data_IF_107939715979
#
_entry.id   IF_107939715979
#
_cell.length_a   1.000
_cell.length_b   1.000
_cell.length_c   1.000
_cell.angle_alpha   90.00
_cell.angle_beta   90.00
_cell.angle_gamma   90.00
#
_symmetry.space_group_name_H-M   'P 1'
#
loop_
_entity.id
_entity.type
_entity.pdbx_description
1 polymer ?
#
# COMPACT_ATOMS: atom_id res chain seq x y z
N UNK A 1 6.40 8.71 24.56
CA UNK A 1 4.95 8.51 24.43
C UNK A 1 4.77 6.71 24.17
N UNK A 2 5.63 6.21 22.99
CA UNK A 2 5.18 5.27 22.23
C UNK A 2 4.87 3.99 23.39
N UNK A 3 6.49 3.59 24.22
CA UNK A 3 6.83 2.57 25.11
C UNK A 3 5.22 2.78 26.41
N UNK A 4 4.68 4.01 26.75
CA UNK A 4 3.56 4.48 27.49
C UNK A 4 2.47 3.49 26.68
N UNK A 5 2.25 4.02 25.40
CA UNK A 5 0.64 3.52 24.49
C UNK A 5 0.95 1.74 24.24
N UNK A 6 2.05 1.01 24.29
CA UNK A 6 2.24 -0.48 24.05
C UNK A 6 2.18 -0.82 25.62
N UNK A 7 2.75 -0.22 26.27
CA UNK A 7 2.36 -1.06 27.77
C UNK A 7 1.05 -1.03 28.00
N UNK A 8 0.05 0.31 27.99
CA UNK A 8 -1.05 -0.47 27.97
C UNK A 8 -1.98 -1.20 27.17
N UNK A 9 -1.25 -1.60 25.98
CA UNK A 9 -1.63 -2.76 24.83
C UNK A 9 -1.32 -4.05 25.59
N UNK A 10 -0.06 -4.04 26.03
CA UNK A 10 -0.06 -5.39 26.58
C UNK A 10 -0.24 -5.46 28.00
N UNK A 11 -0.68 -4.52 28.75
CA UNK A 11 -1.55 -4.95 30.29
C UNK A 11 -2.70 -5.78 30.02
N UNK A 12 -3.55 -4.97 29.02
CA UNK A 12 -4.63 -5.74 29.40
C UNK A 12 -4.81 -7.32 28.54
N UNK A 13 -3.81 -8.15 28.34
CA UNK A 13 -3.90 -9.64 28.34
C UNK A 13 -2.45 -10.59 28.62
N UNK A 14 -1.96 -9.70 29.76
CA UNK A 14 -1.20 -10.65 30.31
C UNK A 14 0.11 -11.53 29.38
N UNK A 15 0.08 -11.07 27.81
CA UNK A 15 1.59 -11.28 27.08
C UNK A 15 2.43 -10.27 26.97
N UNK A 16 3.77 -10.94 27.53
CA UNK A 16 4.57 -9.67 26.91
C UNK A 16 4.96 -9.28 25.76
N UNK A 17 4.97 -7.94 25.57
CA UNK A 17 5.16 -7.75 24.05
C UNK A 17 7.18 -7.66 23.83
N UNK A 18 7.33 -8.32 22.60
CA UNK A 18 8.07 -8.36 22.11
C UNK A 18 8.94 -6.60 21.36
N UNK A 19 9.47 -5.75 21.98
CA UNK A 19 10.06 -4.85 21.68
C UNK A 19 11.63 -5.02 21.11
N UNK A 20 11.43 -4.85 19.78
CA UNK A 20 13.32 -4.91 19.18
C UNK A 20 13.17 -3.24 19.04
N UNK A 21 14.34 -2.72 19.02
CA UNK A 21 15.36 -1.88 19.05
C UNK A 21 16.59 -2.10 18.01
N UNK A 22 16.04 -1.81 16.48
CA UNK A 22 17.50 -1.80 15.87
C UNK A 22 17.01 -1.03 14.17
N UNK A 23 17.88 -1.59 13.01
CA UNK A 23 18.08 -1.40 12.23
C UNK A 23 16.85 -2.30 11.37
N UNK A 24 15.87 -1.84 10.75
CA UNK A 24 14.23 -2.94 10.21
C UNK A 24 15.28 -3.62 8.60
N UNK A 25 16.34 -2.56 8.31
CA UNK A 25 17.01 -3.30 6.81
C UNK A 25 18.66 -4.21 7.80
N UNK A 26 18.51 -4.44 8.94
CA UNK A 26 19.44 -5.32 9.24
C UNK A 26 19.00 -6.62 9.75
N UNK A 27 19.60 -7.59 8.85
CA UNK A 27 19.52 -8.95 9.27
C UNK A 27 19.41 -9.31 10.95
N UNK A 28 20.32 -8.72 11.40
CA UNK A 28 20.53 -9.17 12.83
C UNK A 28 19.28 -8.44 13.56
N UNK A 29 18.45 -7.88 13.22
CA UNK A 29 17.35 -7.12 13.97
C UNK A 29 16.26 -8.43 13.66
N UNK A 30 16.64 -9.17 12.86
CA UNK A 30 15.38 -10.28 12.73
C UNK A 30 15.89 -11.55 13.52
N UNK A 31 16.79 -11.61 13.61
CA UNK A 31 17.65 -12.73 14.79
C UNK A 31 16.07 -13.44 15.55
N UNK A 32 15.81 -12.36 16.67
CA UNK A 32 15.11 -12.57 17.74
C UNK A 32 13.55 -12.75 17.29
N UNK A 33 13.19 -12.36 15.62
CA UNK A 33 11.71 -12.27 15.41
C UNK A 33 11.48 -13.39 14.36
N UNK A 34 10.77 -14.42 14.56
CA UNK A 34 9.73 -15.44 14.18
C UNK A 34 10.39 -15.81 12.59
N UNK A 35 10.84 -16.77 12.41
CA UNK A 35 11.27 -16.93 11.38
C UNK A 35 10.08 -17.09 9.91
N UNK A 36 9.32 -17.30 10.49
CA UNK A 36 8.12 -17.75 9.08
C UNK A 36 7.36 -16.36 8.97
N UNK A 37 7.30 -15.40 9.72
CA UNK A 37 6.73 -14.02 9.49
C UNK A 37 5.46 -13.47 10.19
N UNK A 38 4.45 -12.75 9.99
CA UNK A 38 3.50 -12.11 11.23
C UNK A 38 2.12 -12.09 9.94
N UNK A 39 0.99 -12.77 10.58
CA UNK A 39 -0.47 -12.84 10.61
C UNK A 39 -0.95 -11.43 10.01
N UNK A 40 -0.70 -10.30 10.92
CA UNK A 40 -0.82 -8.98 10.83
C UNK A 40 0.56 -7.98 10.71
N UNK A 41 0.41 -7.36 9.72
CA UNK A 41 1.94 -5.98 9.65
C UNK A 41 1.29 -4.78 9.36
N UNK A 42 0.78 -3.91 10.98
CA UNK A 42 0.48 -2.97 11.13
C UNK A 42 1.66 -1.72 10.70
N UNK A 43 1.71 -0.70 9.79
CA UNK A 43 3.15 -0.25 9.81
C UNK A 43 2.56 1.02 9.22
N UNK A 44 3.31 2.82 9.62
CA UNK A 44 2.89 3.77 8.99
C UNK A 44 4.44 4.25 8.55
N UNK A 45 4.74 3.57 7.50
CA UNK A 45 6.24 3.97 7.17
C UNK A 45 7.05 4.94 7.11
N UNK A 46 8.21 5.12 7.25
CA UNK A 46 8.68 6.62 6.94
C UNK A 46 8.96 7.61 5.76
N UNK A 47 8.09 8.27 6.12
CA UNK A 47 8.16 9.12 3.92
C UNK A 47 9.56 10.00 4.47
N UNK A 48 10.83 9.88 4.27
CA UNK A 48 12.22 10.14 4.37
C UNK A 48 12.45 11.00 2.87
N UNK A 49 12.00 11.56 2.33
CA UNK A 49 13.09 11.83 0.77
C UNK A 49 14.27 11.32 0.20
N UNK A 50 14.81 10.28 -0.63
CA UNK A 50 15.88 10.19 -1.06
C UNK A 50 17.01 11.08 -0.76
N UNK A 51 16.81 12.01 -1.37
CA UNK A 51 17.91 13.18 -0.67
C UNK A 51 18.70 13.42 0.66
N UNK A 52 17.94 12.88 1.64
CA UNK A 52 17.76 13.53 3.20
C UNK A 52 18.72 12.15 3.79
N UNK A 53 18.70 11.13 3.30
CA UNK A 53 19.64 9.59 3.17
C UNK A 53 21.07 9.76 3.05
N UNK A 54 21.46 10.67 2.63
CA UNK A 54 22.76 11.04 3.02
C UNK A 54 23.96 9.80 1.92
N UNK A 55 23.36 9.26 0.91
CA UNK A 55 24.35 8.67 0.66
C UNK A 55 23.64 6.79 1.15
N UNK A 56 23.19 6.57 2.05
CA UNK A 56 22.89 5.54 2.95
C UNK A 56 21.48 4.21 1.99
N UNK A 57 20.58 5.25 1.20
CA UNK A 57 19.97 4.46 -0.36
C UNK A 57 20.43 3.06 -0.30
N UNK A 58 21.87 3.17 -0.74
CA UNK A 58 22.40 1.65 -1.48
C UNK A 58 22.36 0.86 -0.35
N UNK A 59 22.77 1.22 0.75
CA UNK A 59 22.91 0.55 2.38
C UNK A 59 21.52 -0.02 3.02
N UNK A 60 20.34 0.76 2.80
CA UNK A 60 18.87 0.07 2.54
C UNK A 60 18.84 -0.61 1.62
N UNK A 61 18.58 -0.63 0.34
CA UNK A 61 18.94 -1.88 -0.64
C UNK A 61 19.67 -2.86 -0.36
N UNK A 62 20.46 -3.01 -0.19
CA UNK A 62 21.94 -3.96 0.28
C UNK A 62 20.96 -4.96 1.55
N UNK A 63 20.58 -4.10 2.29
CA UNK A 63 20.05 -5.16 3.53
C UNK A 63 18.74 -5.37 3.40
N UNK A 64 17.95 -4.70 2.34
CA UNK A 64 16.74 -5.15 1.74
C UNK A 64 16.94 -6.71 1.26
N UNK A 65 17.81 -6.32 0.22
CA UNK A 65 18.35 -8.09 -0.56
C UNK A 65 18.61 -8.85 0.14
N UNK A 66 19.32 -8.81 1.19
CA UNK A 66 20.17 -9.88 1.81
C UNK A 66 18.49 -10.26 2.97
N UNK A 67 17.75 -9.64 3.34
CA UNK A 67 16.84 -9.83 4.06
C UNK A 67 15.95 -11.16 2.84
N UNK A 68 15.42 -10.45 1.80
CA UNK A 68 14.79 -11.17 0.60
C UNK A 68 15.31 -12.74 0.35
N UNK A 69 16.93 -12.45 0.15
CA UNK A 69 17.23 -13.85 -0.21
C UNK A 69 17.04 -14.99 1.10
N UNK A 70 17.36 -14.13 2.74
CA UNK A 70 17.41 -15.65 3.39
C UNK A 70 16.20 -15.73 3.78
N UNK A 71 15.09 -15.05 3.94
CA UNK A 71 13.57 -14.84 4.08
C UNK A 71 12.63 -15.58 3.31
N UNK A 72 12.81 -15.27 1.81
CA UNK A 72 12.02 -15.49 1.13
C UNK A 72 12.53 -17.38 -0.23
N UNK A 73 11.36 -17.86 -0.24
CA UNK A 73 12.26 -18.92 -1.45
C UNK A 73 10.79 -18.65 -2.73
N UNK A 74 11.59 -19.42 -3.50
CA UNK A 74 11.13 -20.22 -4.70
C UNK A 74 10.82 -18.64 -5.55
N UNK A 75 9.29 -18.68 -5.93
CA UNK A 75 8.57 -17.64 -6.91
C UNK A 75 8.16 -16.33 -6.16
N UNK A 76 8.25 -16.06 -5.18
CA UNK A 76 8.24 -15.02 -4.27
C UNK A 76 9.54 -14.40 -4.21
N UNK A 77 10.69 -15.33 -3.67
CA UNK A 77 11.85 -14.65 -3.53
C UNK A 77 12.13 -13.79 -5.38
N UNK A 78 12.04 -14.52 -6.08
CA UNK A 78 12.40 -13.81 -7.39
C UNK A 78 11.02 -12.32 -7.84
N UNK A 79 9.94 -12.09 -7.07
CA UNK A 79 9.31 -11.06 -7.39
C UNK A 79 9.90 -10.12 -6.41
N UNK A 80 10.45 -10.07 -4.82
CA UNK A 80 10.89 -8.89 -4.06
C UNK A 80 12.41 -8.71 -4.64
N UNK A 81 13.15 -9.54 -5.04
CA UNK A 81 14.19 -9.55 -5.78
C UNK A 81 14.41 -8.74 -6.85
N UNK A 82 13.41 -8.72 -7.73
CA UNK A 82 13.49 -7.83 -8.98
C UNK A 82 13.10 -6.68 -8.51
N UNK A 83 11.70 -6.40 -7.73
CA UNK A 83 11.12 -5.35 -7.24
C UNK A 83 11.96 -4.38 -6.77
N UNK A 84 13.16 -4.96 -5.23
CA UNK A 84 13.84 -4.58 -4.47
C UNK A 84 15.77 -4.01 -5.74
N UNK A 85 15.51 -4.52 -6.56
CA UNK A 85 16.52 -4.18 -7.27
C UNK A 85 16.51 -3.04 -8.30
N UNK A 86 14.81 -3.14 -8.94
CA UNK A 86 14.26 -2.61 -9.97
C UNK A 86 13.61 -1.25 -9.35
N UNK A 87 13.45 -0.83 -8.25
CA UNK A 87 12.47 0.40 -7.66
C UNK A 87 13.86 1.49 -8.04
N UNK A 88 13.38 3.06 -9.02
CA UNK A 88 14.48 3.77 -8.79
C UNK A 88 14.97 4.32 -7.06
N UNK A 89 16.87 5.01 -7.81
CA UNK A 89 17.22 5.43 -6.83
C UNK A 89 17.22 6.31 -6.19
N UNK A 90 16.14 7.31 -6.93
CA UNK A 90 15.07 8.66 -6.54
C UNK A 90 14.13 8.01 -5.37
N UNK A 91 13.99 6.97 -5.06
CA UNK A 91 12.66 6.71 -4.09
C UNK A 91 13.11 7.01 -2.62
N UNK A 92 11.63 7.73 -2.22
CA UNK A 92 11.79 7.54 -0.61
C UNK A 92 12.21 6.52 -0.21
N UNK A 93 12.65 6.70 1.59
CA UNK A 93 12.74 5.73 1.96
C UNK A 93 11.50 4.37 2.56
N UNK A 94 10.36 5.01 2.34
CA UNK A 94 8.78 4.49 2.07
C UNK A 94 8.83 2.91 1.01
N UNK A 95 9.28 3.55 0.27
CA UNK A 95 9.37 2.04 -0.58
C UNK A 95 10.23 0.94 -0.83
N UNK A 96 11.23 0.88 -0.06
CA UNK A 96 11.79 -0.24 0.45
C UNK A 96 10.95 -0.86 1.85
N UNK A 97 10.61 0.10 3.00
CA UNK A 97 10.32 -0.13 3.93
C UNK A 97 8.36 -0.75 4.07
N UNK A 98 7.74 -0.51 2.33
CA UNK A 98 7.05 -0.80 2.00
C UNK A 98 6.86 -2.08 1.56
N UNK A 99 8.04 -2.47 0.90
CA UNK A 99 8.54 -3.85 0.73
C UNK A 99 8.68 -5.00 1.52
N UNK A 100 9.38 -4.57 2.48
CA UNK A 100 9.99 -4.76 3.77
C UNK A 100 8.88 -5.53 4.50
N UNK A 101 7.45 -4.06 4.52
CA UNK A 101 6.57 -4.82 5.27
C UNK A 101 5.16 -5.85 4.87
N UNK A 102 5.45 -6.10 3.37
CA UNK A 102 4.79 -6.45 2.74
C UNK A 102 5.59 -7.97 2.77
N UNK A 103 6.64 -8.15 2.45
CA UNK A 103 7.78 -9.53 3.10
C UNK A 103 7.50 -10.16 4.11
N UNK A 104 7.29 -9.62 5.12
CA UNK A 104 7.10 -9.55 6.60
C UNK A 104 5.63 -10.51 6.55
N UNK A 105 4.30 -9.92 5.78
CA UNK A 105 3.18 -10.66 5.84
C UNK A 105 3.41 -12.36 5.66
N UNK A 106 2.52 -13.15 6.53
CA UNK A 106 2.22 -14.84 5.81
C UNK A 106 1.33 -14.65 4.78
N UNK A 107 1.08 -16.17 3.89
CA UNK A 107 0.61 -16.02 3.21
C UNK A 107 -1.22 -16.25 3.93
N UNK A 108 -2.12 -15.30 3.15
CA UNK A 108 -3.41 -14.96 4.05
C UNK A 108 -3.25 -13.97 5.07
N UNK A 109 -2.40 -13.63 5.65
CA UNK A 109 -1.97 -12.50 6.90
C UNK A 109 -2.55 -11.73 6.31
N UNK A 110 -2.53 -10.03 7.21
CA UNK A 110 -3.06 -8.71 6.57
C UNK A 110 -2.19 -7.88 6.62
N UNK A 111 -2.08 -7.07 5.37
CA UNK A 111 -1.11 -5.75 5.66
C UNK A 111 -1.95 -4.82 6.04
N UNK A 112 -1.85 -3.58 6.75
CA UNK A 112 -2.58 -2.36 7.15
C UNK A 112 -1.39 -1.16 6.54
N UNK A 113 -1.52 -0.48 5.92
CA UNK A 113 -0.11 0.16 5.38
C UNK A 113 -1.00 1.37 5.67
N UNK A 114 -0.55 2.93 6.20
CA UNK A 114 -0.53 3.72 5.97
C UNK A 114 0.30 4.79 5.10
N UNK A 115 -0.26 4.90 3.85
CA UNK A 115 0.44 5.58 2.57
C UNK A 115 0.31 6.97 2.18
N UNK A 116 0.83 7.97 1.40
CA UNK A 116 0.52 9.17 1.13
C UNK A 116 -0.82 9.02 0.43
N UNK A 117 -1.52 10.09 0.35
CA UNK A 117 -2.56 10.19 -0.94
C UNK A 117 -2.44 9.91 -2.57
N UNK A 118 -0.87 10.67 -2.34
CA UNK A 118 -0.21 10.48 -3.60
C UNK A 118 0.22 9.17 -4.12
N UNK A 119 0.39 8.16 -3.43
CA UNK A 119 0.42 6.63 -3.99
C UNK A 119 0.80 6.52 -5.47
N UNK A 120 -1.03 6.60 -5.72
CA UNK A 120 -1.15 6.00 -7.45
C UNK A 120 -0.62 7.48 -8.00
N UNK A 121 0.07 8.21 -7.83
CA UNK A 121 0.51 9.44 -8.82
C UNK A 121 1.56 9.68 -8.65
N UNK A 122 2.46 9.00 -8.32
CA UNK A 122 4.22 9.04 -8.49
C UNK A 122 4.85 8.16 -8.84
N UNK A 123 5.56 8.12 -9.42
CA UNK A 123 6.36 7.04 -10.18
C UNK A 123 7.13 5.99 -9.72
N UNK A 124 7.52 6.82 -8.49
CA UNK A 124 8.45 5.89 -7.69
C UNK A 124 7.18 4.83 -6.55
N UNK A 125 6.21 5.05 -6.92
CA UNK A 125 5.19 4.17 -6.37
C UNK A 125 4.54 2.77 -7.26
N UNK A 126 5.08 2.67 -8.62
CA UNK A 126 4.60 1.98 -9.35
C UNK A 126 4.87 0.26 -9.12
N UNK A 127 6.40 0.36 -8.43
CA UNK A 127 7.04 -0.93 -7.74
C UNK A 127 5.82 -1.25 -7.05
N UNK A 128 5.16 -0.43 -6.19
CA UNK A 128 4.10 -0.98 -4.86
C UNK A 128 3.37 -1.06 -5.36
N UNK A 129 2.53 -0.10 -6.47
CA UNK A 129 1.18 -0.70 -6.71
C UNK A 129 1.09 -2.13 -7.97
N UNK A 130 2.70 -2.29 -8.53
CA UNK A 130 2.32 -3.82 -8.65
C UNK A 130 2.51 -4.70 -7.73
N UNK A 131 3.30 -4.69 -6.17
CA UNK A 131 3.58 -5.67 -5.28
C UNK A 131 1.76 -5.23 -4.90
N UNK A 132 0.81 -4.79 -4.33
CA UNK A 132 -0.21 -5.28 -4.13
C UNK A 132 -0.88 -5.62 -4.77
N UNK A 133 -0.83 -5.07 -6.19
CA UNK A 133 -1.86 -5.91 -7.36
C UNK A 133 -1.30 -7.64 -7.18
N UNK A 134 -0.27 -8.25 -7.60
CA UNK A 134 0.33 -8.98 -7.57
C UNK A 134 0.47 -9.96 -6.58
N UNK A 135 0.13 -9.59 -5.47
CA UNK A 135 0.52 -10.53 -4.26
C UNK A 135 -0.04 -10.37 -3.37
N UNK A 136 -1.08 -9.41 -3.25
CA UNK A 136 -2.00 -8.91 -2.60
C UNK A 136 -3.28 -9.17 -3.01
N UNK A 137 -4.65 -9.68 -2.05
CA UNK A 137 -5.72 -9.07 -2.51
C UNK A 137 -6.33 -8.05 -1.37
N UNK A 138 -6.25 -6.62 -2.99
CA UNK A 138 -6.74 -5.91 -1.51
C UNK A 138 -7.88 -5.70 -1.33
N UNK A 139 -8.53 -5.49 0.16
CA UNK A 139 -9.75 -5.48 0.82
C UNK A 139 -10.59 -4.03 0.94
N UNK A 140 -9.22 -2.92 1.66
CA UNK A 140 -9.85 -1.87 1.83
C UNK A 140 -9.13 -0.56 1.63
N UNK A 141 -9.46 0.45 1.30
CA UNK A 141 -8.26 2.03 0.95
C UNK A 141 -9.72 2.82 2.13
N UNK A 142 -8.78 3.31 2.74
CA UNK A 142 -9.51 4.42 3.65
C UNK A 142 -8.79 5.85 3.09
N UNK A 143 -9.92 6.49 2.64
CA UNK A 143 -9.31 7.96 2.89
C UNK A 143 -9.71 9.11 3.66
N UNK A 144 -9.11 10.09 4.17
CA UNK A 144 -9.96 11.06 4.66
C UNK A 144 -9.87 12.38 3.63
N UNK A 145 -11.40 13.33 3.72
CA UNK A 145 -11.14 14.10 3.23
C UNK A 145 -10.49 15.14 3.43
N UNK A 146 -10.30 15.48 4.97
CA UNK A 146 -9.42 16.49 5.13
C UNK A 146 -8.34 16.01 6.12
N UNK A 147 -6.87 16.87 6.18
CA UNK A 147 -6.30 16.41 7.32
C UNK A 147 -6.33 15.85 8.68
N UNK A 148 -7.01 14.90 9.06
CA UNK A 148 -7.86 14.50 10.00
C UNK A 148 -6.68 13.74 11.04
N UNK A 149 -6.35 12.84 10.82
CA UNK A 149 -5.47 11.32 10.63
C UNK A 149 -4.01 12.02 11.62
N UNK A 150 -3.47 12.60 11.13
CA UNK A 150 -2.45 13.55 11.83
C UNK A 150 -2.67 14.97 11.75
N UNK A 151 -2.83 15.92 12.53
CA UNK A 151 -2.94 17.42 12.69
C UNK A 151 -1.62 17.84 12.28
N UNK A 152 -0.12 17.58 12.43
CA UNK A 152 0.26 17.56 11.60
C UNK A 152 0.91 17.70 10.94
N UNK A 153 0.15 16.83 10.04
CA UNK A 153 1.21 15.87 8.78
C UNK A 153 0.37 16.99 7.85
N UNK A 154 1.84 17.53 6.90
CA UNK A 154 1.22 18.11 5.64
C UNK A 154 0.61 16.75 4.22
N UNK A 155 0.87 16.34 4.52
CA UNK A 155 0.30 15.45 3.34
C UNK A 155 -0.62 14.45 3.76
N UNK A 156 -1.63 14.64 3.07
CA UNK A 156 -3.22 13.41 3.06
C UNK A 156 -2.77 12.07 3.22
N UNK A 157 -3.33 11.17 4.04
CA UNK A 157 -2.77 9.82 3.91
C UNK A 157 -4.09 8.69 3.98
N UNK A 158 -3.98 7.85 3.06
CA UNK A 158 -4.57 6.51 2.90
C UNK A 158 -4.24 5.13 3.76
N UNK A 159 -5.21 4.88 4.20
CA UNK A 159 -4.84 3.73 5.39
C UNK A 159 -5.31 2.43 3.86
N UNK A 160 -4.36 1.59 3.47
CA UNK A 160 -4.42 0.28 2.85
C UNK A 160 -4.61 -0.87 3.51
N UNK A 161 -5.98 -1.65 3.28
CA UNK A 161 -5.70 -2.72 3.85
C UNK A 161 -5.98 -4.08 3.06
N UNK A 162 -4.50 -4.84 2.98
CA UNK A 162 -4.70 -5.77 1.75
C UNK A 162 -4.77 -7.31 2.43
N UNK A 163 -5.05 -8.32 2.37
CA UNK A 163 -4.43 -10.45 2.28
C UNK A 163 -3.54 -10.33 1.43
N UNK A 164 -2.73 -11.49 2.03
CA UNK A 164 -1.79 -11.56 0.90
C UNK A 164 -1.62 -12.33 0.90
N UNK A 165 -1.83 -12.99 -0.95
CA UNK A 165 -2.51 -14.33 -1.51
C UNK A 165 -2.14 -15.15 -0.95
N UNK A 166 -2.47 -16.94 -1.31
CA UNK A 166 -1.52 -18.29 -1.45
C UNK A 166 -0.29 -17.81 -2.60
N UNK A 167 0.92 -18.75 -1.81
CA UNK A 167 1.98 -18.32 -2.86
C UNK A 167 1.78 -18.83 -4.95
N UNK A 168 1.20 -19.96 -4.92
CA UNK A 168 0.57 -20.03 -6.35
C UNK A 168 -0.48 -19.10 -7.23
N UNK A 169 -1.43 -18.73 -6.42
CA UNK A 169 -1.67 -17.11 -6.85
C UNK A 169 -1.10 -16.00 -7.32
N UNK A 170 -0.58 -15.56 -6.25
CA UNK A 170 1.07 -14.22 -5.66
C UNK A 170 1.97 -15.17 -6.91
N UNK A 171 2.10 -16.28 -7.54
CA UNK A 171 3.01 -16.52 -8.39
C UNK A 171 2.53 -16.58 -9.87
N UNK A 172 1.34 -16.07 -10.26
CA UNK A 172 0.45 -16.30 -11.69
C UNK A 172 1.05 -14.66 -12.10
N UNK A 173 1.31 -14.64 -13.22
CA UNK A 173 1.75 -13.02 -13.89
C UNK A 173 0.05 -12.37 -13.98
N UNK A 174 0.19 -11.16 -13.98
CA UNK A 174 -0.66 -10.09 -13.73
C UNK A 174 -1.67 -10.08 -14.92
N UNK A 175 -0.54 -10.20 -16.22
CA UNK A 175 -1.10 -10.33 -17.35
C UNK A 175 -2.07 -11.91 -17.58
N UNK A 176 -1.87 -12.73 -16.91
CA UNK A 176 -2.32 -14.03 -16.74
C UNK A 176 -3.82 -14.48 -16.00
N UNK A 177 -4.00 -12.77 -15.35
CA UNK A 177 -5.11 -13.01 -14.25
C UNK A 177 -6.26 -12.75 -14.97
N UNK A 178 -7.45 -13.26 -14.73
CA UNK A 178 -8.98 -13.36 -15.38
C UNK A 178 -9.70 -12.85 -14.12
N UNK A 179 -9.36 -12.69 -13.07
CA UNK A 179 -10.46 -12.45 -12.18
C UNK A 179 -9.65 -11.28 -11.21
N UNK A 180 -10.45 -10.65 -11.18
CA UNK A 180 -9.90 -8.82 -10.52
C UNK A 180 -11.01 -8.59 -9.46
N UNK A 181 -11.05 -9.40 -8.00
CA UNK A 181 -11.92 -8.68 -6.64
C UNK A 181 -12.24 -7.38 -6.96
N UNK A 182 -13.20 -6.72 -6.95
CA UNK A 182 -13.10 -5.09 -6.59
C UNK A 182 -13.00 -4.93 -4.84
N UNK A 183 -11.71 -3.85 -4.63
CA UNK A 183 -11.61 -3.55 -3.46
C UNK A 183 -12.64 -2.17 -3.16
N UNK A 184 -13.06 -2.11 -1.75
CA UNK A 184 -13.84 -1.37 -0.84
C UNK A 184 -12.72 0.27 -0.70
N UNK A 185 -13.46 1.57 -1.51
CA UNK A 185 -13.10 2.70 -0.97
C UNK A 185 -13.64 3.55 -0.50
N UNK A 186 -13.38 3.61 0.99
CA UNK A 186 -14.03 4.40 2.18
C UNK A 186 -13.58 6.00 2.22
N UNK A 187 -14.31 6.67 1.75
CA UNK A 187 -14.03 7.95 2.41
C UNK A 187 -14.77 8.70 3.92
N UNK A 188 -14.00 9.29 4.40
CA UNK A 188 -14.20 9.73 5.58
C UNK A 188 -14.18 10.95 5.45
N UNK A 189 -15.21 11.75 6.22
CA UNK A 189 -15.02 13.17 6.26
C UNK A 189 -15.32 13.50 7.39
N UNK A 190 -14.81 14.76 7.89
CA UNK A 190 -15.15 15.63 9.11
C UNK A 190 -15.95 15.62 10.30
N UNK A 191 -17.37 15.29 9.74
CA UNK A 191 -18.97 14.84 9.96
C UNK A 191 -18.69 13.94 10.90
N UNK A 192 -18.19 12.80 10.21
CA UNK A 192 -18.13 11.78 11.30
C UNK A 192 -16.40 11.03 12.49
N UNK A 193 -16.10 12.27 11.94
CA UNK A 193 -15.13 12.41 13.23
C UNK A 193 -15.60 12.90 14.91
N UNK A 194 -15.05 12.34 16.05
CA UNK A 194 -15.14 13.02 17.12
C UNK A 194 -14.37 13.33 17.79
N UNK A 195 -13.93 14.15 18.90
CA UNK A 195 -12.16 14.46 18.98
C UNK A 195 -11.49 13.01 19.84
N UNK A 196 -11.89 12.08 19.74
CA UNK A 196 -11.37 11.17 20.14
C UNK A 196 -11.03 9.94 19.00
N UNK A 197 -11.76 10.44 17.89
CA UNK A 197 -12.12 8.79 17.07
C UNK A 197 -12.27 9.61 15.66
N UNK A 198 -11.92 8.84 14.49
CA UNK A 198 -12.31 9.41 13.15
C UNK A 198 -13.61 9.55 12.70
N UNK A 199 -14.30 8.06 13.25
CA UNK A 199 -15.53 7.65 13.23
C UNK A 199 -16.91 7.94 14.03
N UNK A 200 -16.41 8.21 15.10
CA UNK A 200 -16.54 8.58 16.51
C UNK A 200 -18.36 8.90 16.37
N UNK A 201 -18.34 10.26 15.86
CA UNK A 201 -19.76 10.48 15.50
C UNK A 201 -20.87 9.51 14.29
N UNK A 202 -20.01 8.54 13.21
CA UNK A 202 -20.70 8.34 12.90
C UNK A 202 -20.76 6.71 13.32
N UNK A 203 -20.13 6.15 14.14
CA UNK A 203 -20.18 5.25 14.92
C UNK A 203 -20.11 5.39 16.59
N UNK A 204 -21.25 5.30 17.00
CA UNK A 204 -21.32 5.99 18.88
C UNK A 204 -21.08 4.43 19.91
N UNK A 205 -21.04 3.25 19.50
CA UNK A 205 -20.32 2.31 20.21
C UNK A 205 -18.97 2.89 21.13
N UNK A 206 -18.69 1.97 22.00
CA UNK A 206 -17.75 2.00 22.42
C UNK A 206 -16.18 1.88 22.29
N UNK A 207 -16.24 1.14 20.90
CA UNK A 207 -15.09 1.06 20.27
C UNK A 207 -15.35 1.09 18.32
N UNK A 208 -15.49 2.59 18.32
CA UNK A 208 -16.22 3.39 16.78
C UNK A 208 -15.40 2.70 15.50
N UNK A 209 -13.78 2.39 15.84
CA UNK A 209 -13.50 1.74 14.84
C UNK A 209 -13.31 0.66 14.66
N UNK A 210 -13.69 -0.40 15.51
CA UNK A 210 -14.18 -1.56 15.60
C UNK A 210 -15.77 -1.78 14.59
N UNK A 211 -16.51 -0.72 15.38
CA UNK A 211 -17.91 -1.01 14.61
C UNK A 211 -17.77 -0.51 13.14
N UNK A 212 -17.13 0.04 12.63
CA UNK A 212 -16.70 0.59 11.27
C UNK A 212 -15.77 -0.48 10.68
N UNK A 213 -14.97 -1.23 10.83
CA UNK A 213 -13.99 -2.11 10.44
C UNK A 213 -15.21 -3.18 10.48
N UNK A 214 -16.26 -3.46 11.27
CA UNK A 214 -17.37 -4.57 11.25
C UNK A 214 -18.20 -4.01 9.80
N UNK A 215 -18.58 -2.63 9.64
CA UNK A 215 -19.46 -1.72 8.87
C UNK A 215 -18.88 -2.33 7.50
N UNK A 216 -17.48 -1.88 7.17
CA UNK A 216 -16.79 -2.11 6.13
C UNK A 216 -17.06 -3.49 5.64
N UNK A 217 -16.78 -4.62 6.55
CA UNK A 217 -16.95 -5.82 6.08
C UNK A 217 -18.28 -6.39 5.44
N UNK A 218 -19.21 -5.56 5.86
CA UNK A 218 -20.92 -5.99 5.81
C UNK A 218 -21.32 -5.89 4.18
N UNK A 219 -22.08 -6.20 4.14
CA UNK A 219 -22.78 -6.81 2.12
C UNK A 219 -23.51 -5.40 2.03
N UNK A 220 -24.48 -4.88 3.22
CA UNK A 220 -25.52 -4.37 3.07
C UNK A 220 -25.63 -2.62 3.51
N UNK A 221 -24.29 -2.28 4.04
CA UNK A 221 -23.52 -1.41 4.54
C UNK A 221 -24.98 -0.26 4.71
N UNK A 222 -25.31 0.01 5.92
CA UNK A 222 -26.19 1.61 6.51
C UNK A 222 -25.63 2.65 5.84
N UNK A 223 -26.21 3.72 5.15
CA UNK A 223 -25.57 4.87 5.11
C UNK A 223 -25.51 5.37 6.88
N UNK A 224 -24.36 6.25 6.69
CA UNK A 224 -23.75 6.33 7.95
C UNK A 224 -23.29 8.29 7.62
N UNK A 225 -23.63 8.99 8.56
CA UNK A 225 -23.35 10.12 8.21
C UNK A 225 -21.34 10.63 8.05
N UNK A 226 -20.88 11.35 7.25
CA UNK A 226 -19.96 11.55 7.07
C UNK A 226 -18.67 10.19 6.53
N UNK A 227 -19.44 9.43 5.69
CA UNK A 227 -18.95 8.02 5.33
C UNK A 227 -19.66 7.66 3.93
N UNK A 228 -18.33 7.84 2.82
CA UNK A 228 -18.98 7.45 1.68
C UNK A 228 -18.10 6.75 0.89
N UNK A 229 -18.82 5.69 -0.32
CA UNK A 229 -17.99 4.41 -0.65
C UNK A 229 -18.15 4.53 -1.95
N UNK A 230 -16.72 3.71 -2.51
CA UNK A 230 -16.74 3.33 -3.62
C UNK A 230 -16.55 2.55 -4.00
N UNK A 231 -16.76 1.18 -4.82
CA UNK A 231 -15.73 0.49 -5.78
C UNK A 231 -14.26 0.82 -6.58
N UNK A 232 -13.75 0.19 -5.58
CA UNK A 232 -12.20 0.20 -6.68
C UNK A 232 -12.08 -0.74 -7.48
N UNK A 233 -12.05 -0.70 -9.03
CA UNK A 233 -11.65 -1.53 -9.39
C UNK A 233 -10.16 -1.92 -9.67
N UNK A 234 -9.52 -2.98 -9.09
CA UNK A 234 -8.01 -3.55 -9.84
C UNK A 234 -7.94 -3.82 -11.27
N UNK A 235 -8.82 -3.86 -11.65
CA UNK A 235 -8.54 -4.57 -13.26
C UNK A 235 -8.25 -3.00 -13.98
N UNK A 236 -8.80 -2.22 -13.71
CA UNK A 236 -8.63 -0.31 -14.37
C UNK A 236 -7.33 -0.02 -13.56
N UNK A 237 -7.00 -0.45 -12.50
CA UNK A 237 -5.89 0.15 -11.58
C UNK A 237 -4.55 -0.61 -12.41
N UNK A 238 -4.79 -1.86 -12.58
CA UNK A 238 -3.61 -2.77 -13.68
C UNK A 238 -3.75 -1.92 -14.92
N UNK A 239 -4.60 -1.74 -15.47
CA UNK A 239 -4.18 -1.10 -16.94
C UNK A 239 -4.01 0.03 -16.53
N UNK A 240 -4.04 0.80 -15.83
CA UNK A 240 -3.49 2.01 -15.74
C UNK A 240 -1.94 1.82 -15.09
N UNK A 241 -1.67 0.65 -14.19
CA UNK A 241 -0.24 0.87 -14.38
C UNK A 241 0.75 0.09 -15.59
N UNK A 242 -0.21 -0.79 -15.87
CA UNK A 242 0.59 -1.43 -17.40
C UNK A 242 1.02 -0.49 -18.32
N UNK A 243 0.44 0.47 -18.34
CA UNK A 243 0.51 1.25 -19.23
C UNK A 243 1.59 2.64 -18.60
N UNK A 244 1.64 3.07 -17.65
CA UNK A 244 2.71 3.70 -17.08
C UNK A 244 4.15 3.29 -16.90
N UNK A 245 4.09 1.72 -16.73
CA UNK A 245 5.24 1.03 -16.17
C UNK A 245 5.92 0.25 -17.15
N UNK A 246 5.20 -0.25 -18.60
CA UNK A 246 5.66 -0.97 -19.57
C UNK A 246 6.80 -0.82 -19.83
N UNK A 247 7.58 0.32 -19.40
CA UNK A 247 8.80 0.62 -19.96
C UNK A 247 10.33 0.27 -19.06
N UNK A 248 9.85 -0.48 -17.77
CA UNK A 248 10.29 -0.22 -16.83
C UNK A 248 10.95 -1.64 -16.57
N UNK A 249 12.03 -2.19 -16.77
CA UNK A 249 13.13 -2.83 -16.63
C UNK A 249 12.28 -4.14 -15.85
N UNK A 250 12.19 -3.66 -14.55
CA UNK A 250 11.40 -4.57 -13.17
C UNK A 250 10.04 -5.14 -14.13
N UNK A 251 8.94 -4.35 -14.27
CA UNK A 251 7.84 -4.79 -15.15
C UNK A 251 8.19 -5.59 -16.19
N UNK A 252 8.98 -5.49 -17.07
CA UNK A 252 9.08 -6.65 -17.84
C UNK A 252 9.67 -7.67 -17.59
N UNK A 253 10.65 -7.65 -16.69
CA UNK A 253 11.49 -9.31 -15.89
C UNK A 253 10.13 -9.92 -15.63
N UNK A 254 9.04 -8.76 -14.96
CA UNK A 254 8.04 -9.90 -14.05
C UNK A 254 6.83 -10.45 -14.57
N UNK A 255 6.73 -9.54 -15.81
CA UNK A 255 5.39 -9.55 -16.67
C UNK A 255 5.73 -10.73 -18.18
N UNK A 256 7.09 -10.48 -18.40
CA UNK A 256 7.30 -11.41 -19.83
C UNK A 256 7.33 -12.83 -19.40
N UNK A 257 6.34 -13.52 -19.83
CA UNK A 257 6.25 -14.87 -20.45
C UNK A 257 7.22 -15.38 -20.92
N UNK A 258 8.10 -16.49 -20.15
CA UNK A 258 8.98 -17.39 -20.93
C UNK A 258 8.24 -17.91 -22.65
N UNK A 259 8.96 -17.74 -23.55
CA UNK A 259 8.38 -17.33 -24.80
C UNK A 259 7.11 -19.52 -25.02
N UNK A 260 6.27 -19.16 -24.61
CA UNK A 260 5.35 -20.54 -25.26
C UNK A 260 5.50 -20.00 -26.74
N UNK A 261 5.97 -20.72 -27.67
CA UNK A 261 6.34 -20.79 -29.28
C UNK A 261 4.63 -20.00 -29.84
N UNK A 262 5.22 -19.49 -30.67
CA UNK A 262 4.43 -19.13 -31.62
C UNK A 262 3.08 -17.98 -31.85
N UNK A 263 4.03 -16.96 -32.54
CA UNK A 263 2.44 -16.48 -33.54
C UNK A 263 1.72 -15.18 -33.49
N UNK A 264 2.23 -14.14 -33.90
CA UNK A 264 1.15 -13.04 -34.63
C UNK A 264 0.85 -11.83 -33.42
N UNK A 265 1.61 -10.83 -33.64
CA UNK A 265 1.67 -9.39 -33.54
C UNK A 265 0.80 -8.45 -34.21
N UNK A 266 -0.21 -7.77 -34.04
CA UNK A 266 -1.09 -6.60 -34.56
C UNK A 266 -0.86 -5.02 -33.52
N UNK A 267 -0.34 -4.56 -33.89
CA UNK A 267 -0.16 -3.38 -33.09
C UNK A 267 -1.72 -2.73 -33.03
N UNK A 268 -2.22 -2.74 -31.85
CA UNK A 268 -3.43 -2.21 -31.37
C UNK A 268 -3.16 -0.48 -30.50
N UNK A 269 -3.74 0.38 -31.18
CA UNK A 269 -4.04 1.93 -31.05
C UNK A 269 -3.59 1.75 -29.55
N UNK A 270 -2.45 2.86 -28.65
CA UNK A 270 -2.71 3.18 -27.20
C UNK A 270 -3.89 4.78 -27.31
N UNK A 271 -5.19 4.30 -26.84
CA UNK A 271 -6.12 5.10 -26.20
C UNK A 271 -5.35 5.70 -24.98
N UNK A 272 -5.63 6.87 -25.30
CA UNK A 272 -5.40 7.83 -24.04
C UNK A 272 -6.10 7.41 -22.77
N UNK A 273 -5.50 6.83 -21.39
CA UNK A 273 -6.48 7.13 -20.41
C UNK A 273 -6.70 8.22 -20.06
N UNK A 274 -7.59 9.13 -19.21
CA UNK A 274 -8.18 9.76 -18.82
C UNK A 274 -7.56 10.08 -17.35
N UNK A 275 -6.73 11.00 -16.89
CA UNK A 275 -6.29 10.66 -15.23
C UNK A 275 -7.77 10.86 -14.19
N UNK A 276 -7.73 10.22 -13.64
CA UNK A 276 -9.03 9.92 -12.79
C UNK A 276 -9.54 11.48 -11.76
N UNK A 277 -8.83 12.14 -11.56
CA UNK A 277 -8.47 13.63 -10.82
C UNK A 277 -9.61 14.66 -12.29
N UNK A 278 -9.72 14.41 -13.07
CA UNK A 278 -10.13 14.81 -14.50
C UNK A 278 -11.12 14.23 -15.07
N UNK A 279 -11.97 13.08 -14.53
CA UNK A 279 -13.21 12.24 -14.62
C UNK A 279 -14.42 13.51 -14.86
N UNK A 280 -14.38 13.71 -12.80
CA UNK A 280 -15.56 14.85 -12.80
C UNK A 280 -15.15 15.91 -13.15
N UNK A 281 -14.56 15.87 -13.99
CA UNK A 281 -14.59 17.71 -14.66
C UNK A 281 -14.52 18.02 -16.26
N UNK A 282 -14.42 16.98 -16.66
CA UNK A 282 -14.50 16.52 -18.14
C UNK A 282 -15.88 16.40 -18.55
N UNK A 283 -16.56 17.68 -19.75
CA UNK A 283 -18.12 16.64 -20.17
C UNK A 283 -17.88 15.72 -21.02
N UNK A 284 -18.99 15.07 -21.05
CA UNK A 284 -19.23 13.55 -21.52
C UNK A 284 -19.03 13.44 -22.89
N UNK A 285 -18.98 14.97 -23.81
CA UNK A 285 -18.67 15.03 -25.05
C UNK A 285 -17.46 15.43 -25.47
N UNK A 286 -16.31 15.42 -24.83
CA UNK A 286 -15.03 15.74 -25.33
C UNK A 286 -14.78 14.16 -25.94
N UNK A 287 -14.06 14.45 -27.83
CA UNK A 287 -13.10 13.68 -27.93
C UNK A 287 -11.92 13.53 -28.52
N UNK A 288 -10.94 12.74 -28.29
CA UNK A 288 -9.31 12.52 -27.85
C UNK A 288 -8.76 13.51 -28.28
N UNK A 289 -9.07 14.18 -29.09
CA UNK A 289 -7.90 15.17 -30.03
C UNK A 289 -7.10 16.66 -28.97
N UNK A 290 -8.11 17.04 -28.53
CA UNK A 290 -8.12 18.11 -27.99
C UNK A 290 -7.55 18.12 -26.41
N UNK A 291 -7.04 17.24 -25.77
CA UNK A 291 -6.82 17.20 -24.57
C UNK A 291 -5.14 17.16 -24.08
N UNK A 292 -5.10 16.48 -25.33
CA UNK A 292 -3.31 16.81 -25.54
C UNK A 292 -2.45 18.18 -25.28
N UNK A 293 -2.85 18.97 -25.48
CA UNK A 293 -2.27 20.36 -25.78
C UNK A 293 -2.52 21.19 -24.37
N UNK A 294 -3.70 21.05 -23.91
CA UNK A 294 -3.69 21.34 -22.28
C UNK A 294 -2.97 20.54 -21.11
N UNK A 295 -2.77 19.32 -21.46
CA UNK A 295 -2.01 18.94 -20.32
C UNK A 295 -0.48 19.63 -20.25
N UNK A 296 0.24 19.92 -21.32
CA UNK A 296 1.95 20.53 -21.55
C UNK A 296 1.53 22.04 -20.56
N UNK A 297 0.74 22.38 -21.00
CA UNK A 297 0.61 24.12 -19.90
C UNK A 297 0.60 23.61 -18.37
N UNK A 298 -0.07 23.03 -17.70
CA UNK A 298 -0.24 22.90 -16.19
C UNK A 298 0.80 22.53 -15.80
N UNK A 299 1.97 21.78 -16.64
CA UNK A 299 3.59 21.04 -16.15
C UNK A 299 4.23 22.16 -15.57
N UNK A 300 3.84 23.47 -15.70
CA UNK A 300 4.86 24.11 -15.88
C UNK A 300 4.83 25.21 -14.36
N UNK A 301 3.50 24.84 -13.67
CA UNK A 301 3.28 26.06 -13.02
C UNK A 301 3.84 25.29 -11.38
N UNK A 302 3.59 23.59 -11.58
CA UNK A 302 4.07 22.79 -9.81
C UNK A 302 4.48 23.24 -9.42
N UNK A 303 6.23 23.69 -9.59
CA UNK A 303 7.68 23.36 -9.24
C UNK A 303 7.84 24.35 -8.21
N UNK A 304 7.37 25.29 -7.57
CA UNK A 304 7.45 25.95 -6.73
C UNK A 304 7.26 26.70 -4.81
N UNK A 305 6.56 25.58 -4.67
CA UNK A 305 6.73 25.49 -3.47
C UNK A 305 6.73 23.83 -2.48
N UNK A 306 7.94 23.60 -1.83
CA UNK A 306 8.06 22.71 -0.62
C UNK A 306 9.95 23.29 0.01
N UNK A 307 9.41 23.48 1.14
CA UNK A 307 10.02 23.35 2.45
C UNK A 307 9.31 22.97 4.00
N UNK A 308 9.67 22.56 4.98
CA UNK A 308 10.56 21.42 5.04
C UNK A 308 10.09 20.32 6.89
N UNK A 309 11.18 19.72 6.87
CA UNK A 309 11.64 19.42 8.10
C UNK A 309 10.63 18.22 8.68
N UNK A 310 10.52 16.61 10.03
CA UNK A 310 11.31 16.27 9.82
C UNK A 310 11.33 15.25 10.66
N UNK A 311 11.26 13.44 11.11
CA UNK A 311 11.02 12.38 12.14
C UNK A 311 9.96 11.74 11.99
N UNK A 312 10.55 10.48 12.27
CA UNK A 312 9.67 9.06 12.16
C UNK A 312 10.63 8.21 12.70
N UNK A 313 10.37 7.27 13.66
CA UNK A 313 10.42 5.87 14.18
C UNK A 313 9.56 4.80 13.80
N UNK A 314 9.85 3.51 13.24
CA UNK A 314 9.00 2.52 12.92
C UNK A 314 9.24 1.89 14.39
N UNK A 315 7.90 0.97 14.48
CA UNK A 315 7.22 -0.21 15.09
C UNK A 315 6.52 -1.21 14.87
N UNK A 316 6.87 -2.83 14.99
CA UNK A 316 6.00 -3.71 14.90
C UNK A 316 5.60 -4.59 15.89
N UNK A 317 4.34 -4.54 15.71
CA UNK A 317 3.71 -5.65 17.38
C UNK A 317 3.22 -6.76 16.98
N UNK A 318 3.66 -7.59 17.14
CA UNK A 318 3.28 -9.37 17.24
C UNK A 318 2.26 -9.39 18.38
N UNK A 319 0.78 -9.99 17.65
CA UNK A 319 0.21 -10.69 18.98
C UNK A 319 -1.06 -12.23 18.61
N UNK A 320 -0.56 -12.64 19.53
CA UNK A 320 -0.71 -14.33 19.36
C UNK A 320 -2.11 -14.08 19.27
N UNK A 321 -3.19 -14.73 18.35
CA UNK A 321 -4.36 -14.55 18.74
C UNK A 321 -4.96 -16.31 18.89
N UNK A 322 -4.99 -16.55 19.96
CA UNK A 322 -5.86 -18.15 20.21
C UNK A 322 -7.06 -18.18 19.89
N UNK A 323 -7.38 -19.31 19.14
CA UNK A 323 -8.65 -19.86 18.74
C UNK A 323 -9.59 -20.74 20.07
N UNK A 324 -10.62 -20.45 19.95
CA UNK A 324 -11.72 -20.89 20.47
C UNK A 324 -12.89 -20.55 19.20
N UNK A 325 -13.52 -21.91 18.77
CA UNK A 325 -14.90 -21.76 18.34
C UNK A 325 -15.25 -23.45 18.98
N UNK A 326 -16.21 -22.54 19.79
CA UNK A 326 -17.46 -23.80 20.76
C UNK A 326 -18.28 -23.99 19.44
N UNK A 327 -18.77 -24.89 18.83
CA UNK A 327 -19.61 -25.67 18.24
C UNK A 327 -20.78 -25.49 19.18
N UNK A 328 -21.90 -24.95 18.96
CA UNK A 328 -23.14 -25.29 19.34
C UNK A 328 -23.66 -24.48 18.02
#
# INVERSE_FOLDING_TARGET
MCKRRLQHIGCAKGTASNVVCGDAFSLATYDEVLESGYDLVITNPPYVRYQALNGRSERVRHGLADIVEQRLSNSAREIWRVLTNGYSGLADLSIPAWLLSALLVKPKGRLALVVPATWRSRDYADAIRYLLLRCFQLELIVEDTQPGWFSDALVRTHLIVARRLPEDEGAKTLSERSDWPAALWVQVSPEAASPQSLVGMAFRGDQPESDFAVWCRSAGRPNVSGISVRTFSLEEEWLALRARAAGRSWMKSLEQVAPASSLSAQPNSVAALVPEALRDIIPTTLTGIRCARWMKQAYVLGKACERGATGSSMYVSSSRMLKRVRTL
#
